data_IF_232795523119
#
_entry.id   IF_232795523119
#
_cell.length_a   1.000
_cell.length_b   1.000
_cell.length_c   1.000
_cell.angle_alpha   90.00
_cell.angle_beta   90.00
_cell.angle_gamma   90.00
#
_symmetry.space_group_name_H-M   'P 1'
#
loop_
_entity.id
_entity.type
_entity.pdbx_description
1 polymer ?
#
# COMPACT_ATOMS: atom_id res chain seq x y z
N UNK A 1 -13.28 -27.52 7.13
CA UNK A 1 -11.66 -27.25 7.04
C UNK A 1 -11.76 -25.63 6.70
N UNK A 2 -10.89 -25.42 7.80
CA UNK A 2 -10.90 -23.48 7.57
C UNK A 2 -9.50 -23.52 6.91
N UNK A 3 -9.74 -22.57 6.01
CA UNK A 3 -7.78 -22.63 4.98
C UNK A 3 -7.40 -22.12 5.97
N UNK A 4 -5.71 -22.71 5.91
CA UNK A 4 -4.67 -22.06 7.06
C UNK A 4 -3.95 -20.78 6.07
N UNK A 5 -3.88 -19.87 6.74
CA UNK A 5 -3.54 -18.44 6.65
C UNK A 5 -2.19 -18.41 6.29
N UNK A 6 -1.73 -17.75 4.78
CA UNK A 6 -0.60 -17.81 4.58
C UNK A 6 -0.78 -16.22 3.84
N UNK A 7 0.19 -15.62 3.74
CA UNK A 7 0.56 -14.40 3.34
C UNK A 7 0.75 -14.41 1.79
N UNK A 8 1.52 -15.51 1.23
CA UNK A 8 1.71 -15.20 0.20
C UNK A 8 0.02 -15.59 -0.87
N UNK A 9 -0.97 -16.73 -0.45
CA UNK A 9 -1.96 -16.93 -0.62
C UNK A 9 -2.90 -15.37 -0.67
N UNK A 10 -2.63 -14.67 0.41
CA UNK A 10 -3.73 -13.71 0.60
C UNK A 10 -3.47 -12.42 -0.41
N UNK A 11 -1.86 -12.33 -0.71
CA UNK A 11 -1.19 -11.34 -1.40
C UNK A 11 -1.80 -12.08 -3.13
N UNK A 12 -1.70 -13.09 -3.76
CA UNK A 12 -2.32 -14.23 -4.81
C UNK A 12 -3.45 -13.76 -4.97
N UNK A 13 -4.72 -13.46 -3.81
CA UNK A 13 -6.01 -13.25 -3.81
C UNK A 13 -5.94 -11.97 -4.12
N UNK A 14 -5.73 -11.18 -3.85
CA UNK A 14 -5.64 -9.82 -4.64
C UNK A 14 -5.49 -9.69 -5.64
N UNK A 15 -4.04 -10.19 -6.15
CA UNK A 15 -3.99 -10.00 -8.07
C UNK A 15 -4.60 -11.06 -8.38
N UNK A 16 -5.36 -11.81 -8.43
CA UNK A 16 -6.63 -12.98 -9.25
C UNK A 16 -8.02 -12.31 -9.21
N UNK A 17 -8.20 -11.94 -7.97
CA UNK A 17 -9.80 -10.57 -7.91
C UNK A 17 -9.55 -9.53 -7.86
N UNK A 18 -8.84 -8.29 -7.70
CA UNK A 18 -8.96 -7.18 -7.40
C UNK A 18 -8.08 -6.29 -9.01
N UNK A 19 -6.91 -6.89 -9.45
CA UNK A 19 -6.17 -6.12 -9.98
C UNK A 19 -5.57 -7.09 -11.45
N UNK A 20 -5.46 -6.10 -12.35
CA UNK A 20 -5.01 -6.80 -13.45
C UNK A 20 -3.74 -6.36 -14.09
N UNK A 21 -2.60 -6.07 -12.71
CA UNK A 21 -1.32 -5.89 -12.65
C UNK A 21 -0.36 -7.24 -11.53
N UNK A 22 0.91 -7.70 -11.94
CA UNK A 22 1.48 -8.43 -10.96
C UNK A 22 2.02 -7.50 -9.78
N UNK A 23 2.30 -8.99 -9.05
CA UNK A 23 3.41 -8.52 -7.81
C UNK A 23 4.56 -7.89 -8.23
N UNK A 24 4.80 -8.43 -9.48
CA UNK A 24 6.14 -8.07 -9.81
C UNK A 24 6.28 -6.15 -10.21
N UNK A 25 5.49 -6.36 -10.93
CA UNK A 25 5.06 -4.92 -11.67
C UNK A 25 4.96 -3.70 -10.49
N UNK A 26 4.33 -4.39 -9.10
CA UNK A 26 4.12 -3.46 -8.44
C UNK A 26 5.31 -3.40 -7.27
N UNK A 27 5.81 -4.46 -7.37
CA UNK A 27 7.39 -3.93 -6.48
C UNK A 27 8.18 -3.58 -7.47
N UNK A 28 8.33 -3.15 -8.57
CA UNK A 28 9.30 -2.79 -9.17
C UNK A 28 9.27 -1.03 -9.12
N UNK A 29 7.94 -0.67 -9.30
CA UNK A 29 7.08 0.56 -9.41
C UNK A 29 7.15 1.29 -7.96
N UNK A 30 6.94 0.41 -6.93
CA UNK A 30 7.90 0.86 -5.59
C UNK A 30 8.99 1.12 -5.12
N UNK A 31 9.85 0.07 -6.14
CA UNK A 31 11.01 0.33 -5.96
C UNK A 31 11.78 1.75 -6.80
N UNK A 32 11.04 1.86 -7.71
CA UNK A 32 10.96 3.42 -8.22
C UNK A 32 10.69 4.53 -7.72
N UNK A 33 9.74 4.21 -6.53
CA UNK A 33 9.28 4.93 -5.96
C UNK A 33 9.84 5.54 -4.22
N UNK A 34 10.43 4.58 -3.82
CA UNK A 34 11.15 4.83 -2.64
C UNK A 34 12.19 4.11 -1.98
N UNK A 35 12.84 3.26 -3.51
CA UNK A 35 13.86 3.05 -3.18
C UNK A 35 13.78 1.37 -2.58
N UNK A 36 14.98 0.29 -2.30
CA UNK A 36 14.89 -0.92 -1.65
C UNK A 36 14.93 -0.61 0.22
N UNK A 37 15.26 -1.26 0.71
CA UNK A 37 14.39 -3.06 0.46
C UNK A 37 13.11 -2.76 0.31
N UNK A 38 12.47 -3.76 -0.20
CA UNK A 38 11.00 -3.89 -0.04
C UNK A 38 10.59 -5.31 0.44
N UNK A 39 9.45 -5.17 1.54
CA UNK A 39 8.60 -6.03 2.02
C UNK A 39 7.42 -6.17 1.85
N UNK A 40 6.54 -6.77 1.65
CA UNK A 40 5.57 -7.29 1.54
C UNK A 40 5.07 -6.81 3.36
N UNK A 41 4.11 -5.99 3.21
CA UNK A 41 3.32 -6.09 4.95
C UNK A 41 2.78 -7.62 5.45
N UNK A 42 3.59 -7.24 6.76
CA UNK A 42 2.91 -8.85 7.45
C UNK A 42 1.68 -8.98 7.35
N UNK A 43 0.74 -7.98 7.49
CA UNK A 43 -1.16 -8.62 7.61
C UNK A 43 -1.47 -7.28 6.29
N UNK A 44 -1.84 -8.30 5.26
CA UNK A 44 -2.27 -7.81 4.19
C UNK A 44 -3.81 -7.82 4.06
N UNK A 45 -4.56 -6.55 3.30
CA UNK A 45 -6.11 -6.42 2.80
C UNK A 45 -6.41 -7.28 1.72
N UNK A 46 -7.75 -7.82 1.61
CA UNK A 46 -8.42 -8.27 0.63
C UNK A 46 -8.47 -7.16 -0.49
N UNK A 47 -8.18 -5.98 -0.32
CA UNK A 47 -8.36 -5.07 -1.22
C UNK A 47 -7.21 -4.56 -1.50
N UNK A 48 -6.11 -4.70 -0.87
CA UNK A 48 -4.89 -3.92 -1.55
C UNK A 48 -3.57 -4.64 -1.24
N UNK A 49 -2.71 -4.50 -2.22
CA UNK A 49 -1.32 -5.33 -1.94
C UNK A 49 -0.61 -4.01 -1.56
N UNK A 50 0.02 -4.26 -0.36
CA UNK A 50 1.09 -2.96 0.61
C UNK A 50 2.29 -3.58 0.58
N UNK A 51 3.24 -2.79 0.34
CA UNK A 51 4.54 -3.04 0.83
C UNK A 51 5.21 -1.92 2.04
N UNK A 52 6.31 -2.19 2.48
CA UNK A 52 6.94 -1.53 3.53
C UNK A 52 8.29 -1.29 2.84
N UNK A 53 9.05 -0.26 2.55
CA UNK A 53 10.04 -0.11 1.61
C UNK A 53 10.86 1.04 2.06
N UNK A 54 12.09 1.70 1.44
CA UNK A 54 12.86 2.33 1.46
C UNK A 54 13.83 2.36 2.01
N UNK A 55 14.78 3.44 2.93
CA UNK A 55 15.72 3.10 3.67
C UNK A 55 15.00 3.30 5.19
N UNK A 56 15.44 2.14 5.94
CA UNK A 56 14.96 1.80 7.26
C UNK A 56 13.67 1.37 7.23
N UNK A 57 12.99 1.18 6.07
CA UNK A 57 11.65 0.78 6.10
C UNK A 57 10.44 1.60 6.65
N UNK A 58 10.80 2.89 6.18
CA UNK A 58 9.98 4.56 6.64
C UNK A 58 8.97 4.65 5.55
N UNK A 59 8.68 3.88 4.79
CA UNK A 59 7.83 4.24 3.56
C UNK A 59 6.68 3.20 3.80
N UNK A 60 5.41 3.30 3.47
CA UNK A 60 4.69 2.36 3.48
C UNK A 60 4.01 2.79 1.62
N UNK A 61 4.01 1.70 0.77
CA UNK A 61 3.61 1.79 -0.51
C UNK A 61 2.29 1.07 -0.93
N UNK A 62 1.01 1.37 -0.99
CA UNK A 62 -0.13 0.59 -1.18
C UNK A 62 -0.80 0.51 -2.76
N UNK A 63 -1.09 -0.43 -3.08
CA UNK A 63 -1.78 -0.68 -4.46
C UNK A 63 -3.20 -0.81 -4.09
N UNK A 64 -4.05 -0.17 -3.97
CA UNK A 64 -6.04 -0.47 -3.53
C UNK A 64 -6.47 -0.97 -5.04
N UNK A 65 -7.60 -1.87 -4.92
CA UNK A 65 -8.26 -2.17 -6.32
C UNK A 65 -9.25 -0.88 -6.33
N UNK A 66 -9.37 -0.11 -7.35
CA UNK A 66 -10.34 0.31 -7.78
C UNK A 66 -11.26 1.20 -7.08
N UNK A 67 -12.07 0.34 -6.61
CA UNK A 67 -13.25 0.57 -5.73
C UNK A 67 -12.92 0.64 -4.26
N UNK A 68 -12.10 0.67 -3.70
CA UNK A 68 -11.35 0.91 -2.66
C UNK A 68 -10.47 2.48 -2.54
N UNK A 69 -10.12 3.22 -3.84
CA UNK A 69 -9.29 4.41 -3.30
C UNK A 69 -9.76 5.33 -2.46
N UNK A 70 -8.51 5.98 -2.20
CA UNK A 70 -8.76 6.48 -1.15
C UNK A 70 -9.30 7.82 -1.21
N UNK A 71 -10.05 8.31 -0.61
CA UNK A 71 -10.55 10.24 -0.90
C UNK A 71 -9.15 10.94 -0.28
N UNK A 72 -8.33 11.57 -0.97
CA UNK A 72 -6.98 12.09 -0.52
C UNK A 72 -7.92 13.33 0.18
N UNK A 73 -9.15 14.03 -0.28
CA UNK A 73 -9.41 15.42 -0.06
C UNK A 73 -9.63 14.79 1.41
N UNK A 74 -10.37 14.18 1.66
CA UNK A 74 -10.62 13.73 3.19
C UNK A 74 -9.73 13.17 4.28
N UNK A 75 -8.75 12.66 3.63
CA UNK A 75 -7.31 12.52 4.36
C UNK A 75 -6.82 13.76 4.53
N UNK A 76 -6.69 14.41 3.98
CA UNK A 76 -6.05 16.10 3.96
C UNK A 76 -6.77 16.67 5.05
N UNK A 77 -8.24 16.92 4.87
CA UNK A 77 -8.92 17.08 6.22
C UNK A 77 -9.35 16.66 7.53
N UNK A 78 -8.61 15.42 7.44
CA UNK A 78 -8.22 14.28 8.27
C UNK A 78 -7.21 15.31 9.24
N UNK A 79 -5.98 15.20 8.38
CA UNK A 79 -5.30 15.94 8.95
C UNK A 79 -4.43 16.73 9.66
N UNK A 80 -5.96 17.87 8.73
CA UNK A 80 -5.73 19.10 8.94
C UNK A 80 -6.19 19.47 10.31
N UNK A 81 -6.62 18.26 10.67
CA UNK A 81 -7.72 18.23 12.21
C UNK A 81 -7.08 17.93 13.13
N UNK A 82 -6.40 16.36 13.25
CA UNK A 82 -5.63 15.88 13.91
C UNK A 82 -4.37 15.83 14.14
N UNK A 83 -3.79 16.38 13.08
CA UNK A 83 -2.06 16.51 12.82
C UNK A 83 -1.37 15.26 12.50
N UNK A 84 -0.53 15.11 12.85
CA UNK A 84 0.68 13.97 12.74
C UNK A 84 0.00 11.93 12.90
N UNK A 85 -1.19 12.67 13.99
CA UNK A 85 -2.14 10.84 14.03
C UNK A 85 -2.63 10.81 12.97
N UNK A 86 -2.63 11.47 11.74
CA UNK A 86 -3.38 10.97 10.51
C UNK A 86 -1.88 11.07 9.46
N UNK A 87 -1.45 9.80 9.08
CA UNK A 87 0.40 9.71 8.07
C UNK A 87 -0.23 10.85 6.85
N UNK A 88 0.85 11.36 6.23
CA UNK A 88 1.17 12.26 5.11
C UNK A 88 1.05 11.06 3.96
N UNK A 89 -0.36 10.75 3.35
CA UNK A 89 -0.46 10.20 1.74
C UNK A 89 -0.43 11.11 0.62
N UNK A 90 0.27 10.33 -0.32
CA UNK A 90 0.31 10.67 -1.65
C UNK A 90 -0.06 9.95 -2.69
N UNK A 91 -0.83 10.05 -3.58
CA UNK A 91 -1.22 9.66 -4.96
C UNK A 91 -0.20 9.43 -5.89
N UNK A 92 -0.13 8.91 -6.18
CA UNK A 92 1.09 8.56 -7.40
C UNK A 92 0.46 7.86 -8.84
N UNK A 93 -0.70 8.10 -8.70
CA UNK A 93 -1.46 7.51 -10.07
C UNK A 93 -2.06 6.01 -9.91
N UNK A 94 -2.01 5.39 -11.62
CA UNK A 94 -2.91 4.32 -11.35
C UNK A 94 -2.12 3.10 -12.24
N UNK A 95 -2.07 1.68 -11.54
CA UNK A 95 -1.48 1.01 -12.63
C UNK A 95 -2.29 -0.15 -12.48
N UNK A 96 -2.40 -0.58 -13.76
CA UNK A 96 -3.46 -1.46 -14.56
C UNK A 96 -4.86 -0.77 -13.91
N UNK A 97 -6.00 -1.68 -12.65
CA UNK A 97 -7.29 -1.14 -12.02
C UNK A 97 -6.76 -0.77 -10.36
N UNK A 98 -5.16 -0.80 -10.46
CA UNK A 98 -4.85 -0.55 -8.73
C UNK A 98 -4.54 1.06 -8.68
N UNK A 99 -5.16 1.44 -7.58
CA UNK A 99 -4.69 3.01 -7.71
C UNK A 99 -3.11 2.74 -6.24
N UNK A 100 -2.34 3.84 -6.45
CA UNK A 100 -1.16 3.83 -6.11
C UNK A 100 -0.63 5.47 -5.06
N UNK A 101 -0.43 4.54 -3.83
CA UNK A 101 -0.47 5.50 -2.83
C UNK A 101 0.87 5.27 -1.82
N UNK A 102 1.42 6.32 -1.60
CA UNK A 102 2.86 6.35 -0.78
C UNK A 102 1.77 7.33 0.58
N UNK A 103 2.75 6.24 1.30
CA UNK A 103 2.55 6.91 2.86
C UNK A 103 3.60 7.19 3.71
N UNK A 104 3.92 7.66 4.59
CA UNK A 104 5.56 8.03 5.44
C UNK A 104 4.79 7.17 7.18
N UNK A 105 5.64 7.12 7.51
CA UNK A 105 5.52 5.93 8.60
C UNK A 105 5.77 7.86 9.38
N UNK A 106 5.11 8.11 10.58
CA UNK A 106 6.02 9.11 11.82
C UNK A 106 7.03 8.46 12.19
N UNK A 107 8.34 9.56 12.26
CA UNK A 107 9.81 9.28 12.73
C UNK A 107 9.28 8.33 14.05
N UNK A 108 8.64 8.73 14.97
CA UNK A 108 7.88 8.81 16.16
C UNK A 108 7.73 7.54 16.83
N UNK A 109 7.62 6.74 15.43
CA UNK A 109 7.32 5.25 15.20
C UNK A 109 8.05 4.37 14.98
N UNK A 110 9.60 4.96 14.56
CA UNK A 110 9.94 3.71 13.87
C UNK A 110 11.24 3.86 14.60
#
# INVERSE_FOLDING_TARGET
MHPIYTLDDTINSFFESQSTVTRQQCDDLAVSLVGKPINPAPIPSAFSYTVIAGSKQSKIVQFLAQSSALDIETLNLARAIHGQLVPACTHHGIIGQSSLYRTSIPSDLT
#
